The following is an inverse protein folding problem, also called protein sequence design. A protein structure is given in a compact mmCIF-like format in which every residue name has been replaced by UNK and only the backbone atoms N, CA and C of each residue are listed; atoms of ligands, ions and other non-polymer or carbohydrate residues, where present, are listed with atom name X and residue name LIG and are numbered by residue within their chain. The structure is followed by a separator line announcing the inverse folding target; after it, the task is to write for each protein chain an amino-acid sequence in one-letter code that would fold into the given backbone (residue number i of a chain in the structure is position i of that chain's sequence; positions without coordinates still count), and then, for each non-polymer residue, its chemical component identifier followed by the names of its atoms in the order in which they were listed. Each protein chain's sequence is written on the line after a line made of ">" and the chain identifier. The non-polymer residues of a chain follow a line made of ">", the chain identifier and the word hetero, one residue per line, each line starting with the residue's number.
data_IF_926697895573
#
_entry.id   IF_926697895573
#
_cell.length_a   1.000
_cell.length_b   1.000
_cell.length_c   1.000
_cell.angle_alpha   90.00
_cell.angle_beta   90.00
_cell.angle_gamma   90.00
#
_symmetry.space_group_name_H-M   'P 1'
#
loop_
_entity.id
_entity.type
_entity.pdbx_description
1 polymer ?
#
# COMPACT_ATOMS: atom_id res chain seq x y z
N UNK A 1 15.12 0.48 3.71
CA UNK A 1 14.61 1.37 2.34
C UNK A 1 14.91 2.61 3.19
N UNK A 2 15.71 4.20 2.42
CA UNK A 2 15.21 4.93 3.20
C UNK A 2 14.02 5.73 3.67
N UNK A 3 13.57 6.04 4.71
CA UNK A 3 12.74 6.75 5.41
C UNK A 3 12.50 8.20 4.61
N UNK A 4 11.63 8.89 4.51
CA UNK A 4 10.86 10.11 4.07
C UNK A 4 9.66 10.64 4.95
N UNK A 5 9.77 12.18 5.12
CA UNK A 5 8.98 12.90 5.88
C UNK A 5 8.17 12.80 4.43
N UNK A 6 6.87 12.60 4.98
CA UNK A 6 5.18 12.97 3.97
C UNK A 6 4.82 14.78 4.08
N UNK A 7 5.31 15.15 2.70
CA UNK A 7 5.09 16.38 2.69
C UNK A 7 3.47 16.86 2.74
N UNK A 8 2.55 17.46 3.11
CA UNK A 8 1.48 18.27 3.41
C UNK A 8 1.05 18.93 1.82
N UNK A 9 0.08 19.01 1.34
CA UNK A 9 -0.44 19.40 -0.31
C UNK A 9 0.31 18.55 -1.48
N UNK A 10 0.86 17.54 -1.07
CA UNK A 10 1.37 17.16 -2.44
C UNK A 10 0.41 16.35 -3.72
N UNK A 11 -0.35 15.81 -2.68
CA UNK A 11 -1.20 15.01 -3.22
C UNK A 11 -2.46 14.13 -2.23
N UNK A 12 -3.28 13.53 -2.78
CA UNK A 12 -4.63 13.15 -1.92
C UNK A 12 -4.24 11.98 -1.44
N UNK A 13 -3.23 11.09 -1.54
CA UNK A 13 -2.39 9.97 -0.71
C UNK A 13 -1.93 10.50 0.30
N UNK A 14 -1.30 11.80 0.25
CA UNK A 14 -0.08 12.39 0.96
C UNK A 14 -1.20 13.20 2.11
N UNK A 15 -2.17 13.71 1.96
CA UNK A 15 -3.39 14.52 2.28
C UNK A 15 -4.23 13.24 3.42
N UNK A 16 -4.07 12.01 3.10
CA UNK A 16 -5.06 10.85 4.06
C UNK A 16 -4.07 10.47 4.80
N UNK A 17 -3.04 10.41 4.93
CA UNK A 17 -1.59 10.08 5.61
C UNK A 17 -1.49 11.25 6.86
N UNK A 18 -1.37 12.15 6.27
CA UNK A 18 -1.47 13.40 7.48
C UNK A 18 -2.65 13.68 8.02
N UNK A 19 -3.46 13.63 7.60
CA UNK A 19 -4.99 13.88 8.75
C UNK A 19 -4.79 12.60 9.44
N UNK A 20 -4.42 11.71 9.22
CA UNK A 20 -4.22 10.08 10.14
C UNK A 20 -3.39 10.61 11.40
N UNK A 21 -2.48 11.71 11.13
CA UNK A 21 -1.06 11.95 11.91
C UNK A 21 -0.03 11.17 11.95
N UNK A 22 0.09 10.88 10.42
CA UNK A 22 1.02 9.81 9.65
C UNK A 22 1.93 10.52 8.87
N UNK A 23 3.44 10.90 9.40
CA UNK A 23 4.02 12.17 8.98
C UNK A 23 5.32 11.62 8.41
N UNK A 24 5.39 10.13 8.66
CA UNK A 24 6.40 9.82 7.21
C UNK A 24 6.62 8.15 6.60
N UNK A 25 7.18 7.75 5.94
CA UNK A 25 6.75 6.73 4.67
C UNK A 25 6.67 5.47 5.81
N UNK A 26 7.79 5.20 6.64
CA UNK A 26 8.21 4.43 7.66
C UNK A 26 6.44 4.04 8.17
N UNK A 27 5.85 4.89 8.99
CA UNK A 27 4.41 4.60 9.96
C UNK A 27 3.47 4.77 8.75
N UNK A 28 3.78 5.16 7.32
CA UNK A 28 2.78 4.68 6.71
C UNK A 28 2.82 3.03 5.72
N UNK A 29 4.02 2.61 5.73
CA UNK A 29 4.06 1.78 5.54
C UNK A 29 3.38 0.32 6.70
N UNK A 30 3.75 0.59 7.89
CA UNK A 30 3.42 0.08 9.16
C UNK A 30 1.47 -0.09 9.04
N UNK A 31 1.18 1.60 8.82
CA UNK A 31 -0.41 1.53 8.65
C UNK A 31 -0.71 0.79 8.35
N UNK A 32 -0.44 1.04 6.51
CA UNK A 32 -1.11 -0.13 5.49
C UNK A 32 -1.00 -1.47 6.08
N UNK A 33 -0.07 -2.06 6.62
CA UNK A 33 0.76 -3.53 6.94
C UNK A 33 -0.41 -3.99 7.99
N UNK A 34 -0.95 -3.48 8.72
CA UNK A 34 -1.40 -3.49 10.00
C UNK A 34 -2.94 -3.77 9.68
N UNK A 35 -3.61 -2.92 8.57
CA UNK A 35 -4.88 -3.30 8.10
C UNK A 35 -5.66 -4.34 7.36
N UNK A 36 -6.58 -5.13 7.82
CA UNK A 36 -7.17 -6.09 7.94
C UNK A 36 -7.21 -6.29 6.16
N UNK A 37 -6.70 -7.97 5.17
CA UNK A 37 -6.51 -8.28 3.95
C UNK A 37 -8.10 -8.20 3.78
N UNK A 38 -8.53 -7.81 2.86
CA UNK A 38 -10.06 -7.55 2.68
C UNK A 38 -10.23 -7.47 1.12
N UNK A 39 -11.51 -7.66 -0.15
CA UNK A 39 -11.84 -6.90 -1.32
C UNK A 39 -12.10 -5.63 -0.65
N UNK A 40 -12.24 -4.65 -1.67
CA UNK A 40 -12.75 -3.71 -1.35
C UNK A 40 -13.69 -3.46 -2.26
N UNK A 41 -14.87 -2.58 -2.14
CA UNK A 41 -15.66 -2.72 -2.86
C UNK A 41 -15.56 -1.79 -4.52
N UNK A 42 -15.19 -0.87 -4.30
CA UNK A 42 -14.57 0.21 -5.49
C UNK A 42 -12.85 -0.42 -5.43
N UNK A 43 -12.34 -1.10 -6.38
CA UNK A 43 -10.68 -0.91 -6.58
C UNK A 43 -10.17 0.24 -7.27
N UNK A 44 -10.96 0.54 -8.04
CA UNK A 44 -10.45 2.29 -8.95
C UNK A 44 -10.53 3.38 -8.10
N UNK A 45 -11.36 3.41 -6.97
CA UNK A 45 -11.06 4.58 -5.76
C UNK A 45 -9.57 4.36 -5.48
N UNK A 46 -8.36 4.87 -5.35
CA UNK A 46 -6.90 5.16 -5.34
C UNK A 46 -7.05 4.76 -3.24
N UNK A 47 -8.20 6.05 -3.09
CA UNK A 47 -8.22 5.86 -1.22
C UNK A 47 -9.16 4.87 -0.72
N UNK A 48 -9.45 4.00 -1.60
CA UNK A 48 -10.72 2.70 -1.23
C UNK A 48 -9.96 1.85 0.21
N UNK A 49 -8.99 2.01 0.71
CA UNK A 49 -8.01 1.13 1.60
C UNK A 49 -8.30 2.72 3.21
N UNK A 50 -7.81 3.39 2.68
CA UNK A 50 -8.66 4.11 3.38
C UNK A 50 -9.78 4.21 4.30
N UNK A 51 -11.02 4.53 3.18
CA UNK A 51 -12.72 4.59 3.49
C UNK A 51 -13.50 3.31 4.08
N UNK A 52 -12.33 1.87 3.35
CA UNK A 52 -12.97 0.64 4.36
C UNK A 52 -12.09 0.15 5.03
N UNK A 53 -10.71 0.68 5.62
CA UNK A 53 -10.24 0.28 6.61
C UNK A 53 -9.50 -1.22 6.37
N UNK A 54 -9.26 -1.53 4.98
CA UNK A 54 -8.81 -2.36 4.28
C UNK A 54 -8.71 -2.94 3.02
N UNK A 55 -7.85 -3.99 2.79
CA UNK A 55 -7.33 -3.91 1.20
C UNK A 55 -6.83 -5.24 0.92
N UNK A 56 -6.33 -5.57 -0.31
CA UNK A 56 -5.61 -6.70 -0.73
C UNK A 56 -4.16 -6.14 -0.79
N UNK A 57 -3.64 -7.08 -1.04
CA UNK A 57 -2.05 -6.71 -1.48
C UNK A 57 -1.89 -5.78 -2.96
N UNK A 58 -2.63 -5.82 -4.13
CA UNK A 58 -2.65 -4.62 -5.05
C UNK A 58 -3.22 -2.93 -4.42
N UNK A 59 -3.99 -3.60 -3.71
CA UNK A 59 -4.88 -1.84 -3.32
C UNK A 59 -3.83 -1.37 -2.27
N UNK A 60 -3.31 -2.24 -1.39
CA UNK A 60 -2.19 -1.90 -0.21
C UNK A 60 -1.34 -1.13 -1.23
N UNK A 61 -0.65 -1.84 -1.82
CA UNK A 61 0.64 -1.47 -2.71
C UNK A 61 0.77 -0.03 -2.94
N UNK A 62 -0.47 -0.22 -4.12
CA UNK A 62 -1.11 0.88 -4.95
C UNK A 62 -1.05 2.31 -4.34
N UNK A 63 -1.09 2.12 -2.96
CA UNK A 63 -0.85 3.80 -2.14
C UNK A 63 0.11 3.84 -1.86
N UNK A 64 0.95 2.88 -1.22
CA UNK A 64 2.71 3.49 -1.25
C UNK A 64 2.66 4.10 -2.37
N UNK A 65 2.92 3.13 -3.67
CA UNK A 65 3.62 3.90 -4.87
C UNK A 65 3.25 5.20 -5.00
N UNK A 66 1.81 5.32 -4.80
CA UNK A 66 1.18 7.25 -5.07
C UNK A 66 1.78 7.99 -4.05
N UNK A 67 1.54 7.12 -2.49
CA UNK A 67 2.67 8.26 -1.88
C UNK A 67 4.36 8.68 -2.26
N UNK A 68 4.70 7.45 -2.65
CA UNK A 68 6.14 7.88 -3.22
C UNK A 68 6.32 8.35 -4.09
N UNK A 69 5.20 8.80 -5.37
CA UNK A 69 5.49 9.60 -6.17
C UNK A 69 4.90 10.73 -5.97
N UNK A 70 3.61 10.90 -4.99
CA UNK A 70 3.59 12.33 -4.44
C UNK A 70 4.40 13.14 -3.74
N UNK A 71 5.44 11.93 -3.04
CA UNK A 71 6.46 12.91 -2.29
C UNK A 71 8.14 12.74 -3.46
N UNK A 72 8.26 12.88 -4.08
CA UNK A 72 9.21 12.41 -5.21
C UNK A 72 10.13 11.66 -4.75
N UNK A 73 9.50 10.42 -4.46
CA UNK A 73 10.40 8.98 -4.33
C UNK A 73 10.13 7.97 -5.52
N UNK A 74 10.87 8.37 -6.79
CA UNK A 74 10.17 7.69 -8.01
C UNK A 74 10.92 5.76 -8.00
N UNK A 75 11.92 6.25 -7.29
CA UNK A 75 12.72 4.87 -6.75
C UNK A 75 11.70 3.58 -5.79
N UNK A 76 11.11 4.05 -4.93
CA UNK A 76 9.82 2.85 -4.84
C UNK A 76 9.03 2.23 -5.61
N UNK A 77 9.31 1.04 -6.46
CA UNK A 77 8.76 1.00 -7.47
C UNK A 77 7.44 -0.18 -7.07
N UNK A 78 6.30 -0.05 -7.90
CA UNK A 78 4.86 -1.34 -7.40
C UNK A 78 5.80 -2.36 -8.36
N UNK A 79 5.92 -3.40 -8.24
CA UNK A 79 6.35 -5.02 -8.88
C UNK A 79 5.26 -5.82 -8.35
N UNK A 80 5.17 -6.72 -9.59
CA UNK A 80 4.67 -7.80 -10.08
C UNK A 80 4.94 -9.03 -10.02
N UNK A 81 5.20 -10.10 -8.62
CA UNK A 81 5.90 -10.84 -8.61
C UNK A 81 4.95 -12.07 -8.98
N UNK A 82 4.98 -12.86 -9.99
CA UNK A 82 4.38 -14.10 -10.84
C UNK A 82 4.90 -15.35 -9.96
N UNK A 83 3.98 -16.38 -9.12
CA UNK A 83 4.83 -17.49 -9.15
C UNK A 83 3.89 -18.70 -9.72
N UNK A 84 4.07 -19.39 -10.63
CA UNK A 84 3.56 -20.30 -10.79
C UNK A 84 3.22 -21.64 -10.31
N UNK A 85 1.64 -21.42 -9.99
CA UNK A 85 1.52 -22.81 -9.13
C UNK A 85 1.18 -24.39 -9.36
N UNK A 86 1.34 -25.15 -9.33
CA UNK A 86 1.07 -26.59 -9.77
C UNK A 86 0.72 -27.44 -8.90
N UNK A 87 0.65 -28.71 -8.49
CA UNK A 87 0.01 -29.60 -8.20
C UNK A 87 1.23 -30.17 -7.25
N UNK A 88 2.82 -30.22 -7.52
CA UNK A 88 3.88 -30.07 -6.86
C UNK A 88 3.74 -29.39 -6.07
N UNK A 89 3.59 -27.87 -6.13
CA UNK A 89 3.86 -26.87 -5.11
C UNK A 89 2.84 -26.96 -4.22
N UNK A 90 1.38 -27.05 -4.57
CA UNK A 90 0.23 -26.49 -3.25
C UNK A 90 0.53 -27.93 -2.16
N UNK A 91 0.94 -29.42 -2.29
CA UNK A 91 1.51 -29.90 -1.38
C UNK A 91 2.87 -29.19 -0.73
N UNK A 92 3.08 -28.44 -0.72
CA UNK A 92 4.48 -28.17 0.03
C UNK A 92 4.09 -26.82 0.74
N UNK A 93 3.37 -25.83 0.41
CA UNK A 93 2.44 -24.94 1.05
C UNK A 93 1.50 -25.29 2.26
N UNK A 94 1.84 -25.94 2.80
CA UNK A 94 1.02 -25.98 4.23
C UNK A 94 1.22 -25.16 5.68
N UNK A 95 0.19 -24.57 6.30
CA UNK A 95 0.22 -23.87 7.78
C UNK A 95 0.72 -24.52 8.45
#
# INVERSE_FOLDING_TARGET
>A
MKNFSIIQRKGIISDEFISRKIADFSSACKFISDLPYKRNSDKSNIKCVFDELGGTCSTKHAVLRKLALENNHPEVKLILGIFKMDAEYTSKIKN
#
